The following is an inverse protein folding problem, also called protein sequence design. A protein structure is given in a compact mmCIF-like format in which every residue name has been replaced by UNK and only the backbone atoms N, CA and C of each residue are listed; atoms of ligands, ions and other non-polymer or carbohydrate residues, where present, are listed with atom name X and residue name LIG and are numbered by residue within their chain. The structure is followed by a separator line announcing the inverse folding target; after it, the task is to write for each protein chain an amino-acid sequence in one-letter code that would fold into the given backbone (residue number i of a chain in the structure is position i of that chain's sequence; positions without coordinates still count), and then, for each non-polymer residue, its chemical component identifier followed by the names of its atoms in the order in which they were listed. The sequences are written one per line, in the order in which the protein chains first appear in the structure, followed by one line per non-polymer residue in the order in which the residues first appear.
data_IF_606160732311
#
_entry.id   IF_606160732311
#
_cell.length_a   1.000
_cell.length_b   1.000
_cell.length_c   1.000
_cell.angle_alpha   90.00
_cell.angle_beta   90.00
_cell.angle_gamma   90.00
#
_symmetry.space_group_name_H-M   'P 1'
#
loop_
_entity.id
_entity.type
_entity.pdbx_description
1 polymer ?
#
# COMPACT_ATOMS: atom_id res chain seq x y z
N UNK A 1 -5.21 -51.00 -48.21
CA UNK A 1 -4.69 -50.65 -46.37
C UNK A 1 -5.23 -49.15 -46.14
N UNK A 2 -7.07 -49.00 -45.59
CA UNK A 2 -7.51 -47.87 -45.64
C UNK A 2 -7.05 -47.22 -43.96
N UNK A 3 -6.79 -46.21 -43.86
CA UNK A 3 -6.74 -45.39 -42.57
C UNK A 3 -7.73 -44.20 -42.55
N UNK A 4 -8.04 -44.66 -40.74
CA UNK A 4 -9.56 -43.70 -40.73
C UNK A 4 -8.88 -42.20 -40.21
N UNK A 5 -9.49 -41.45 -40.97
CA UNK A 5 -8.89 -39.90 -39.57
C UNK A 5 -10.41 -39.91 -38.78
N UNK A 6 -9.74 -39.64 -37.57
CA UNK A 6 -10.41 -39.16 -36.53
C UNK A 6 -10.31 -38.00 -35.98
N UNK A 7 -11.08 -37.10 -36.69
CA UNK A 7 -11.80 -35.33 -35.86
C UNK A 7 -12.47 -35.24 -34.29
N UNK A 8 -11.27 -35.06 -33.98
CA UNK A 8 -11.80 -35.08 -32.38
C UNK A 8 -11.98 -33.41 -31.94
N UNK A 9 -13.54 -33.06 -32.19
CA UNK A 9 -14.04 -31.87 -32.08
C UNK A 9 -14.32 -31.65 -30.41
N UNK A 10 -13.15 -30.64 -29.94
CA UNK A 10 -13.42 -30.21 -28.62
C UNK A 10 -14.40 -29.17 -28.57
N UNK A 11 -15.89 -29.18 -27.58
CA UNK A 11 -16.70 -28.42 -27.25
C UNK A 11 -15.79 -27.21 -26.31
N UNK A 12 -15.83 -25.90 -26.27
CA UNK A 12 -15.06 -24.99 -25.51
C UNK A 12 -16.43 -25.00 -24.53
N UNK A 13 -16.77 -25.80 -23.54
CA UNK A 13 -17.68 -24.69 -22.45
C UNK A 13 -17.26 -23.92 -21.76
N UNK A 14 -17.97 -22.48 -22.12
CA UNK A 14 -17.94 -21.12 -21.26
C UNK A 14 -17.96 -21.43 -20.19
N UNK A 15 -17.76 -21.63 -18.92
CA UNK A 15 -18.72 -21.05 -17.73
C UNK A 15 -18.42 -19.80 -17.54
N UNK A 16 -19.58 -18.98 -17.36
CA UNK A 16 -20.22 -18.34 -17.41
C UNK A 16 -20.59 -17.64 -15.44
N UNK A 17 -19.31 -17.50 -14.74
CA UNK A 17 -19.09 -17.49 -13.05
C UNK A 17 -19.79 -15.91 -13.27
N UNK A 18 -20.72 -15.69 -12.86
CA UNK A 18 -21.59 -14.85 -12.19
C UNK A 18 -21.13 -14.35 -10.54
N UNK A 19 -19.87 -13.75 -10.48
CA UNK A 19 -19.87 -13.29 -9.39
C UNK A 19 -20.47 -12.29 -8.50
N UNK A 20 -21.26 -13.22 -7.43
CA UNK A 20 -22.39 -12.30 -6.14
C UNK A 20 -21.93 -11.65 -5.57
N UNK A 21 -22.01 -10.33 -6.08
CA UNK A 21 -21.64 -8.99 -5.46
C UNK A 21 -22.32 -9.25 -3.92
N UNK A 22 -21.93 -9.22 -2.88
CA UNK A 22 -22.78 -9.32 -1.51
C UNK A 22 -21.84 -7.62 -1.30
N UNK A 23 -23.35 -7.18 -1.31
CA UNK A 23 -23.36 -5.94 -0.92
C UNK A 23 -23.24 -5.87 0.51
N UNK A 24 -21.79 -5.38 1.17
CA UNK A 24 -21.06 -4.73 1.67
C UNK A 24 -21.85 -3.58 2.37
N UNK A 25 -22.32 -4.08 3.80
CA UNK A 25 -22.82 -2.81 4.37
C UNK A 25 -21.80 -2.57 4.71
N UNK A 26 -21.93 -0.93 4.45
CA UNK A 26 -20.90 -0.29 5.25
C UNK A 26 -20.63 -0.10 7.06
N UNK A 27 -19.89 -1.37 7.39
CA UNK A 27 -19.92 -0.66 9.02
C UNK A 27 -18.85 0.28 8.88
N UNK A 28 -20.16 1.57 10.14
CA UNK A 28 -19.82 2.19 10.36
C UNK A 28 -18.54 2.87 11.27
N UNK A 29 -18.09 1.79 11.65
CA UNK A 29 -16.83 2.02 12.24
C UNK A 29 -15.52 2.03 11.08
N UNK A 30 -15.70 3.32 11.17
CA UNK A 30 -14.49 4.43 10.02
C UNK A 30 -13.23 4.23 11.41
N UNK A 31 -12.32 3.25 10.82
CA UNK A 31 -11.03 3.63 11.55
C UNK A 31 -10.42 5.25 11.00
N UNK A 32 -11.00 5.94 12.18
CA UNK A 32 -10.20 7.02 12.20
C UNK A 32 -8.61 6.78 12.67
N UNK A 33 -7.86 6.84 11.88
CA UNK A 33 -6.34 6.17 12.04
C UNK A 33 -5.77 7.53 12.72
N UNK A 34 -6.16 7.38 14.33
CA UNK A 34 -5.13 7.99 15.23
C UNK A 34 -3.90 6.94 15.14
N UNK A 35 -2.90 7.99 15.16
CA UNK A 35 -1.48 7.27 15.95
C UNK A 35 -1.91 6.81 17.28
N UNK A 36 -2.00 5.73 17.42
CA UNK A 36 -2.29 4.80 18.13
C UNK A 36 -1.34 5.00 19.31
N UNK A 37 -1.94 5.06 20.93
CA UNK A 37 -0.63 5.45 21.82
C UNK A 37 0.67 4.41 21.94
N UNK A 38 0.72 3.74 21.45
CA UNK A 38 1.79 2.59 21.24
C UNK A 38 2.89 2.96 20.11
N UNK A 39 2.32 3.64 18.80
CA UNK A 39 2.95 3.68 17.80
C UNK A 39 3.51 5.04 17.86
N UNK A 40 5.64 5.22 17.86
CA UNK A 40 5.80 6.08 18.19
C UNK A 40 6.02 7.50 16.78
N UNK A 41 6.06 8.24 16.72
CA UNK A 41 6.49 9.15 15.42
C UNK A 41 7.19 10.48 16.60
N UNK A 42 8.35 10.80 15.88
CA UNK A 42 9.25 11.76 16.88
C UNK A 42 10.14 12.34 15.44
N UNK A 43 10.36 13.75 16.16
CA UNK A 43 11.41 13.79 15.41
C UNK A 43 13.24 13.19 15.22
N UNK A 44 13.53 12.56 13.98
CA UNK A 44 14.82 12.18 13.97
C UNK A 44 15.69 12.84 14.80
N UNK A 45 16.81 12.85 15.70
CA UNK A 45 17.66 13.25 16.83
C UNK A 45 18.72 12.62 16.65
N UNK A 46 19.20 11.46 15.53
CA UNK A 46 19.86 10.53 15.72
C UNK A 46 19.82 9.43 16.71
N UNK A 47 18.29 9.07 16.87
CA UNK A 47 18.09 7.85 17.91
C UNK A 47 18.69 6.59 16.79
N UNK A 48 19.37 6.15 18.23
CA UNK A 48 19.72 4.69 17.70
C UNK A 48 18.55 3.36 17.26
N UNK A 49 19.45 2.86 16.17
CA UNK A 49 18.84 1.82 15.93
C UNK A 49 17.92 1.00 16.66
N UNK A 50 17.26 0.44 16.95
CA UNK A 50 16.82 -0.64 18.10
C UNK A 50 17.48 -1.78 17.57
N UNK A 51 17.72 -2.35 19.00
CA UNK A 51 18.81 -3.90 18.76
C UNK A 51 17.78 -4.72 18.34
N UNK A 52 18.67 -6.05 17.87
CA UNK A 52 18.12 -6.99 17.15
C UNK A 52 17.29 -6.99 16.53
N UNK A 53 17.17 -5.69 15.48
CA UNK A 53 16.70 -5.72 14.27
C UNK A 53 17.55 -6.52 12.73
N UNK A 54 16.24 -6.65 12.04
CA UNK A 54 16.98 -6.72 10.75
C UNK A 54 16.93 -5.86 9.44
N UNK A 55 17.77 -5.42 9.37
CA UNK A 55 17.65 -3.84 8.72
C UNK A 55 17.58 -4.37 6.94
N UNK A 56 16.50 -3.75 6.44
CA UNK A 56 16.00 -4.30 4.99
C UNK A 56 16.60 -2.59 4.40
N UNK A 57 16.80 -1.47 5.02
CA UNK A 57 17.13 -0.39 3.94
C UNK A 57 17.87 0.35 5.60
N UNK A 58 19.35 0.85 4.91
CA UNK A 58 20.47 1.88 5.26
C UNK A 58 21.33 2.12 3.83
N UNK A 59 22.52 2.92 4.74
CA UNK A 59 23.78 2.77 3.84
C UNK A 59 24.68 1.77 3.46
N UNK A 60 24.01 0.54 4.06
CA UNK A 60 25.16 -0.24 3.93
C UNK A 60 24.43 -1.64 3.57
N UNK A 61 22.85 -1.47 3.30
CA UNK A 61 21.93 -2.59 3.04
C UNK A 61 20.82 -1.84 2.28
N UNK A 62 20.81 -3.02 0.93
CA UNK A 62 19.11 -2.13 -0.06
C UNK A 62 19.09 -3.64 -0.43
N UNK A 63 17.66 -3.73 0.72
CA UNK A 63 17.17 -5.28 0.34
C UNK A 63 15.38 -4.52 -0.61
N UNK A 64 14.79 -2.97 -0.79
CA UNK A 64 14.29 -2.31 -1.50
C UNK A 64 14.24 -2.74 -2.67
N UNK A 65 12.76 -2.99 -3.41
CA UNK A 65 12.50 -3.33 -4.66
C UNK A 65 11.39 -2.54 -5.06
N UNK A 66 10.06 -2.95 -5.69
CA UNK A 66 9.06 -3.23 -5.47
C UNK A 66 8.05 -3.16 -7.28
N UNK A 67 6.83 -2.50 -7.18
CA UNK A 67 6.36 -2.46 -8.72
C UNK A 67 6.06 -1.02 -8.77
N UNK A 68 5.41 -0.79 -10.54
CA UNK A 68 5.49 1.07 -11.33
C UNK A 68 4.31 -0.03 -12.51
N UNK A 69 3.00 0.74 -11.75
CA UNK A 69 2.34 0.46 -13.44
C UNK A 69 2.36 1.64 -14.35
N UNK A 70 2.77 2.85 -13.77
CA UNK A 70 2.86 3.92 -14.22
C UNK A 70 3.38 4.00 -15.57
N UNK A 71 4.14 3.23 -16.21
CA UNK A 71 5.30 2.95 -17.64
C UNK A 71 4.14 1.83 -18.46
N UNK A 72 2.99 1.08 -17.47
CA UNK A 72 2.72 -0.08 -18.47
C UNK A 72 1.14 0.18 -19.19
N UNK A 73 0.36 1.33 -18.10
CA UNK A 73 -0.64 1.79 -18.60
C UNK A 73 -0.59 3.70 -18.47
N UNK A 74 -0.04 3.98 -19.44
CA UNK A 74 -0.02 5.86 -19.48
C UNK A 74 -1.36 6.16 -19.58
N UNK A 75 -1.87 5.83 -20.51
CA UNK A 75 -3.37 6.42 -20.59
C UNK A 75 -4.21 6.28 -18.89
N UNK A 76 -3.86 5.20 -18.49
CA UNK A 76 -4.49 4.89 -17.00
C UNK A 76 -4.14 6.32 -15.99
N UNK A 77 -2.94 6.16 -16.42
CA UNK A 77 -2.47 7.30 -15.30
C UNK A 77 -2.24 9.19 -16.03
N UNK A 78 -2.99 9.13 -16.89
CA UNK A 78 -2.85 10.12 -17.60
C UNK A 78 -3.44 11.42 -16.23
N UNK A 79 -2.49 12.44 -16.22
CA UNK A 79 -2.87 13.64 -15.22
C UNK A 79 -1.81 13.82 -13.97
N UNK A 80 -1.17 12.71 -13.65
CA UNK A 80 -0.09 12.68 -13.23
C UNK A 80 0.57 14.12 -13.04
N UNK A 81 1.04 14.22 -11.72
CA UNK A 81 1.16 15.85 -11.53
C UNK A 81 3.17 16.04 -11.48
N UNK A 82 4.08 15.14 -11.93
CA UNK A 82 4.93 15.05 -12.04
C UNK A 82 5.51 13.77 -12.84
N UNK A 83 6.96 14.30 -13.17
CA UNK A 83 7.31 13.34 -14.67
C UNK A 83 7.55 11.65 -14.16
N UNK A 84 7.43 11.27 -15.05
CA UNK A 84 7.74 9.51 -14.67
C UNK A 84 8.51 8.87 -14.09
N UNK A 85 9.63 9.38 -14.24
CA UNK A 85 10.92 9.44 -13.33
C UNK A 85 10.58 8.89 -11.94
N UNK A 86 9.85 9.94 -11.41
CA UNK A 86 9.65 10.55 -9.92
C UNK A 86 9.27 9.47 -9.54
N UNK A 87 8.11 8.49 -10.18
CA UNK A 87 7.46 7.42 -9.61
C UNK A 87 8.47 5.85 -9.59
N UNK A 88 9.26 6.29 -9.90
CA UNK A 88 10.28 4.84 -10.56
C UNK A 88 10.91 4.33 -9.31
N UNK A 89 10.68 2.58 -8.89
CA UNK A 89 10.93 1.84 -7.95
C UNK A 89 12.17 1.37 -8.25
N UNK A 90 13.60 1.71 -8.23
CA UNK A 90 14.40 1.70 -8.50
C UNK A 90 15.36 1.07 -7.47
N UNK A 91 16.07 0.01 -7.47
CA UNK A 91 16.83 -0.78 -6.60
C UNK A 91 18.18 -0.23 -5.83
N UNK A 92 18.73 1.08 -7.21
CA UNK A 92 20.04 1.52 -7.22
C UNK A 92 18.95 3.30 -6.04
N UNK A 93 19.96 3.50 -4.56
CA UNK A 93 19.82 4.41 -4.03
C UNK A 93 19.88 5.62 -4.77
N UNK A 94 19.54 7.00 -4.74
CA UNK A 94 20.19 8.19 -5.60
C UNK A 94 21.05 8.47 -4.74
N UNK A 95 22.13 8.49 -5.37
CA UNK A 95 23.49 8.91 -4.40
C UNK A 95 23.69 10.17 -4.34
N UNK A 96 22.88 11.27 -3.82
CA UNK A 96 22.86 12.48 -4.26
C UNK A 96 23.69 12.74 -3.04
N UNK A 97 24.63 13.63 -2.35
CA UNK A 97 25.44 14.68 -1.31
C UNK A 97 25.94 13.73 -0.54
N UNK A 98 26.18 12.03 -0.14
CA UNK A 98 26.30 11.22 0.78
C UNK A 98 25.96 11.00 1.81
N UNK A 99 24.54 11.14 1.86
CA UNK A 99 23.37 10.87 2.74
C UNK A 99 23.03 9.78 1.61
N UNK A 100 23.52 8.28 2.15
CA UNK A 100 22.43 7.10 1.61
C UNK A 100 20.99 7.13 1.57
N UNK A 101 20.57 7.62 0.99
CA UNK A 101 18.89 8.30 0.44
C UNK A 101 17.77 7.17 -0.61
N UNK A 102 17.03 6.77 -0.01
CA UNK A 102 16.15 6.34 -1.25
C UNK A 102 15.09 7.14 -1.30
N UNK A 103 14.61 7.58 -2.35
CA UNK A 103 13.33 8.40 -2.63
C UNK A 103 12.50 7.84 -4.19
N UNK A 104 11.24 8.44 -3.72
CA UNK A 104 10.62 7.78 -4.57
C UNK A 104 9.21 8.77 -4.41
N UNK A 105 8.01 8.60 -4.96
CA UNK A 105 6.66 9.14 -5.24
C UNK A 105 5.72 8.38 -5.42
N UNK A 106 5.13 8.02 -4.38
CA UNK A 106 3.82 6.89 -4.59
C UNK A 106 2.34 7.27 -4.47
N UNK A 107 1.91 6.65 -5.29
CA UNK A 107 0.31 6.89 -5.92
C UNK A 107 -0.53 6.29 -5.60
N UNK A 108 -1.58 6.46 -5.22
CA UNK A 108 -2.90 5.77 -4.86
C UNK A 108 -4.07 6.73 -6.23
N UNK A 109 -4.74 5.62 -6.74
CA UNK A 109 -6.12 6.70 -7.53
C UNK A 109 -6.85 6.61 -6.22
N UNK A 110 -7.94 8.02 -6.43
CA UNK A 110 -8.86 7.56 -6.19
C UNK A 110 -10.09 7.46 -6.36
N UNK A 111 -10.18 7.05 -8.61
CA UNK A 111 -11.31 6.41 -9.08
C UNK A 111 -11.44 4.75 -8.55
N UNK A 112 -10.55 4.38 -9.57
CA UNK A 112 -10.90 3.07 -9.61
C UNK A 112 -10.00 2.13 -8.80
N UNK A 113 -10.10 1.30 -9.05
CA UNK A 113 -9.63 0.28 -7.34
C UNK A 113 -9.00 -0.82 -8.75
N UNK A 114 -9.16 -0.64 -9.78
CA UNK A 114 -7.76 -1.83 -10.44
C UNK A 114 -6.09 -0.96 -10.76
N UNK A 115 -5.10 -1.27 -10.04
CA UNK A 115 -4.02 -0.90 -10.16
C UNK A 115 -3.81 0.78 -9.33
N UNK A 116 -4.71 0.31 -8.14
CA UNK A 116 -5.23 1.37 -7.11
C UNK A 116 -4.16 2.01 -6.35
N UNK A 117 -3.13 0.86 -6.17
CA UNK A 117 -1.44 1.50 -5.93
C UNK A 117 -1.11 1.22 -7.18
N UNK A 118 -0.72 2.32 -7.49
CA UNK A 118 0.10 2.52 -8.88
C UNK A 118 1.63 2.06 -9.23
N UNK A 119 2.07 2.17 -7.82
CA UNK A 119 3.45 1.59 -7.42
C UNK A 119 3.60 1.19 -5.85
N UNK A 120 4.39 0.86 -5.60
CA UNK A 120 4.78 0.56 -3.86
C UNK A 120 6.35 0.29 -3.95
N UNK A 121 6.75 0.40 -2.40
CA UNK A 121 7.96 0.06 -2.13
C UNK A 121 7.92 -1.27 -1.56
N UNK A 122 8.92 -2.46 -1.89
CA UNK A 122 8.80 -3.74 -1.45
C UNK A 122 10.18 -4.18 -0.94
N UNK A 123 10.31 -4.85 0.24
CA UNK A 123 11.36 -5.33 0.88
C UNK A 123 11.47 -7.15 1.01
N UNK A 124 12.31 -7.85 0.41
CA UNK A 124 12.42 -9.25 0.97
C UNK A 124 13.71 -9.46 1.94
N UNK A 125 13.01 -10.31 2.67
CA UNK A 125 14.07 -10.75 3.55
C UNK A 125 14.01 -12.03 4.31
N UNK A 126 15.08 -12.53 4.88
CA UNK A 126 14.82 -13.93 5.68
C UNK A 126 13.58 -14.19 6.31
N UNK A 127 13.24 -15.17 6.09
CA UNK A 127 11.80 -15.38 7.09
C UNK A 127 11.82 -15.33 8.42
N UNK A 128 11.33 -14.66 8.79
CA UNK A 128 10.72 -14.22 10.46
C UNK A 128 9.24 -14.70 11.00
N UNK A 129 9.13 -15.47 12.03
CA UNK A 129 7.82 -16.14 12.35
C UNK A 129 7.19 -14.42 12.94
N UNK A 130 5.82 -14.39 12.79
CA UNK A 130 5.46 -13.23 13.25
C UNK A 130 5.17 -12.87 15.21
N UNK A 131 5.38 -13.99 15.21
CA UNK A 131 5.47 -14.03 16.77
C UNK A 131 6.85 -13.53 17.14
N UNK A 132 7.91 -13.65 16.46
CA UNK A 132 9.42 -12.62 16.45
C UNK A 132 9.71 -11.74 16.16
N UNK A 133 8.11 -10.98 15.71
CA UNK A 133 8.37 -9.61 15.34
C UNK A 133 7.89 -8.51 16.28
N UNK A 134 8.67 -7.79 16.83
CA UNK A 134 8.82 -6.86 17.39
C UNK A 134 7.76 -5.75 17.38
N UNK A 135 8.52 -5.27 15.85
CA UNK A 135 7.51 -3.99 15.05
C UNK A 135 8.47 -3.82 14.28
N UNK A 136 8.36 -2.26 13.28
CA UNK A 136 8.54 -2.05 12.31
C UNK A 136 9.49 -0.84 12.27
N UNK A 137 10.64 -0.59 12.61
CA UNK A 137 11.68 0.64 12.79
C UNK A 137 11.87 1.21 11.37
N UNK A 138 11.41 2.75 11.42
CA UNK A 138 11.99 3.55 9.85
C UNK A 138 12.13 5.09 10.12
N UNK A 139 13.45 5.73 9.47
CA UNK A 139 13.19 7.07 9.57
C UNK A 139 13.24 7.38 7.78
N UNK A 140 11.87 7.97 7.90
CA UNK A 140 11.26 8.38 6.72
C UNK A 140 11.16 10.38 7.36
N UNK A 141 10.99 10.48 5.53
CA UNK A 141 10.72 12.36 5.39
C UNK A 141 9.83 11.69 4.12
N UNK A 142 8.52 12.70 4.64
CA UNK A 142 7.50 13.05 3.45
C UNK A 142 8.11 14.25 2.52
N UNK A 143 8.47 14.03 1.22
CA UNK A 143 9.07 15.33 0.88
C UNK A 143 8.00 16.09 0.09
N UNK A 144 7.39 17.39 0.36
CA UNK A 144 6.61 18.20 0.36
C UNK A 144 6.84 18.99 -1.50
N UNK A 145 7.69 19.19 -1.88
CA UNK A 145 8.02 19.01 -3.49
C UNK A 145 7.93 18.15 -4.26
N UNK A 146 7.82 16.93 -3.66
CA UNK A 146 7.54 15.49 -4.62
C UNK A 146 6.04 15.08 -4.62
N UNK A 147 5.56 16.14 -3.95
CA UNK A 147 4.18 15.09 -3.03
C UNK A 147 2.97 16.49 -3.67
N UNK A 148 1.75 15.80 -3.92
CA UNK A 148 0.29 16.36 -4.34
C UNK A 148 -0.72 15.49 -3.86
N UNK A 149 -1.62 15.99 -2.85
CA UNK A 149 -2.32 16.01 -1.77
C UNK A 149 -3.33 16.57 -2.34
N UNK A 150 -4.59 15.85 -2.93
CA UNK A 150 -5.83 16.64 -2.85
C UNK A 150 -6.31 16.69 -1.89
N UNK A 151 -7.22 17.59 -1.47
CA UNK A 151 -7.75 18.06 -0.46
C UNK A 151 -9.14 17.37 -0.74
N UNK A 152 -10.29 17.88 0.38
CA UNK A 152 -11.06 17.34 0.71
C UNK A 152 -12.69 18.06 -0.43
N UNK A 153 -11.65 19.39 -0.82
CA UNK A 153 -12.45 20.49 -1.85
C UNK A 153 -12.32 20.04 -2.86
N UNK A 154 -11.13 19.46 -3.10
CA UNK A 154 -10.61 18.91 -4.74
C UNK A 154 -11.23 17.57 -4.88
N UNK A 155 -11.04 16.88 -3.85
CA UNK A 155 -11.76 15.34 -4.25
C UNK A 155 -13.43 15.57 -4.44
N UNK A 156 -14.09 16.43 -3.77
CA UNK A 156 -15.57 16.94 -3.69
C UNK A 156 -15.91 17.50 -5.50
N UNK A 157 -14.91 19.12 -6.02
CA UNK A 157 -15.35 19.16 -7.33
C UNK A 157 -15.06 18.19 -8.28
N UNK A 158 -14.05 17.06 -8.09
CA UNK A 158 -13.49 15.91 -8.59
C UNK A 158 -15.22 14.64 -8.89
N UNK A 159 -16.16 14.92 -7.89
CA UNK A 159 -16.69 13.84 -7.68
C UNK A 159 -18.01 13.79 -6.83
N UNK A 160 -18.38 15.52 -7.09
CA UNK A 160 -19.49 15.59 -5.99
C UNK A 160 -20.42 15.36 -7.41
N UNK A 161 -20.72 15.00 -8.39
CA UNK A 161 -21.44 15.13 -9.60
C UNK A 161 -21.97 13.62 -9.30
N UNK A 162 -21.03 12.30 -8.60
CA UNK A 162 -21.31 11.18 -8.83
C UNK A 162 -21.50 10.21 -7.68
N UNK A 163 -21.02 10.64 -6.41
CA UNK A 163 -21.07 10.83 -4.70
C UNK A 163 -21.60 11.36 -3.95
N UNK A 164 -22.60 11.13 -3.28
CA UNK A 164 -22.85 12.05 -2.24
C UNK A 164 -21.39 12.76 -1.37
N UNK A 165 -21.52 14.37 -1.11
CA UNK A 165 -20.61 14.77 -0.16
C UNK A 165 -20.36 14.21 1.19
N UNK A 166 -21.00 13.82 1.56
CA UNK A 166 -21.30 13.03 3.04
C UNK A 166 -20.00 12.21 2.85
N UNK A 167 -20.35 11.11 1.68
CA UNK A 167 -19.23 9.82 1.32
C UNK A 167 -17.99 10.18 1.21
N UNK A 168 -17.92 11.30 0.20
CA UNK A 168 -16.70 12.02 -0.28
C UNK A 168 -15.79 12.54 0.94
N UNK A 169 -16.47 13.08 2.26
CA UNK A 169 -15.84 13.24 2.90
C UNK A 169 -14.98 12.54 3.93
N UNK A 170 -15.45 11.60 3.65
CA UNK A 170 -14.78 9.76 4.71
C UNK A 170 -13.65 9.45 3.95
N UNK A 171 -13.75 9.38 2.45
CA UNK A 171 -12.85 9.01 1.17
C UNK A 171 -11.38 9.42 1.50
N UNK A 172 -11.29 10.77 2.30
CA UNK A 172 -9.75 11.06 2.72
C UNK A 172 -9.73 12.54 3.38
N UNK A 173 -9.27 12.77 3.91
CA UNK A 173 -8.73 13.53 4.87
C UNK A 173 -7.54 14.96 4.37
N UNK A 174 -6.93 14.54 3.33
CA UNK A 174 -6.10 14.87 2.73
C UNK A 174 -4.91 14.95 3.54
N UNK A 175 -4.71 14.38 4.52
CA UNK A 175 -3.03 14.23 5.35
C UNK A 175 -2.67 12.68 4.42
N UNK A 176 -1.15 12.89 5.15
CA UNK A 176 -0.52 12.02 4.46
C UNK A 176 -0.99 10.51 4.84
N UNK A 177 -1.53 9.12 4.14
CA UNK A 177 -1.43 8.28 4.69
C UNK A 177 -0.70 7.02 3.63
N UNK A 178 -0.26 6.17 4.70
CA UNK A 178 0.84 5.12 3.98
C UNK A 178 0.02 3.69 4.65
N UNK A 179 0.26 2.62 3.69
CA UNK A 179 -0.58 1.61 4.23
C UNK A 179 1.27 0.31 4.01
N UNK A 180 1.73 0.39 5.25
CA UNK A 180 2.92 -0.99 5.72
C UNK A 180 2.55 -2.13 6.03
N UNK A 181 2.72 -2.98 5.30
CA UNK A 181 2.20 -4.40 5.48
C UNK A 181 3.41 -5.27 5.62
N UNK A 182 3.24 -6.52 6.82
CA UNK A 182 3.92 -7.66 6.35
C UNK A 182 3.43 -8.58 6.18
N UNK A 183 3.93 -9.12 4.84
CA UNK A 183 3.63 -10.50 4.02
C UNK A 183 4.30 -11.71 4.10
N UNK A 184 2.93 -12.73 4.64
CA UNK A 184 3.56 -14.40 5.22
C UNK A 184 3.94 -14.78 3.59
N UNK A 185 4.74 -15.63 3.93
CA UNK A 185 5.00 -16.82 2.83
C UNK A 185 3.50 -17.51 1.48
N UNK A 186 4.09 -17.30 0.56
CA UNK A 186 2.63 -18.30 -0.35
C UNK A 186 2.18 -17.25 -1.11
N UNK A 187 2.24 -15.93 -1.00
CA UNK A 187 1.87 -14.56 -2.05
C UNK A 187 1.96 -14.35 -3.23
N UNK A 188 2.35 -15.34 -4.12
CA UNK A 188 2.36 -15.85 -5.37
C UNK A 188 1.43 -15.70 -6.15
N UNK A 189 0.16 -16.31 -5.88
CA UNK A 189 -0.92 -16.45 -6.49
C UNK A 189 -2.38 -15.45 -5.51
N UNK A 190 -3.25 -14.93 -6.23
CA UNK A 190 -4.43 -14.10 -5.70
C UNK A 190 -5.41 -15.19 -4.89
N UNK A 191 -5.45 -16.32 -5.35
CA UNK A 191 -6.13 -17.95 -5.21
C UNK A 191 -5.55 -18.53 -4.02
N UNK A 192 -4.03 -18.53 -3.24
CA UNK A 192 -4.18 -18.92 -2.40
C UNK A 192 -3.91 -17.96 -0.80
N UNK A 193 -4.40 -18.43 0.22
CA UNK A 193 -4.57 -17.47 1.12
C UNK A 193 -3.15 -16.97 1.40
N UNK A 194 -3.30 -15.57 1.75
CA UNK A 194 -1.66 -15.15 2.32
C UNK A 194 -1.81 -14.82 3.25
N UNK A 195 -0.93 -14.88 3.99
CA UNK A 195 -1.24 -13.76 5.20
C UNK A 195 -0.46 -12.45 5.42
N UNK A 196 -1.10 -11.50 6.11
CA UNK A 196 -0.54 -10.47 5.71
C UNK A 196 -0.84 -9.80 7.72
N UNK A 197 -0.10 -8.85 7.61
CA UNK A 197 -0.43 -7.53 8.52
C UNK A 197 -0.23 -6.88 8.63
N UNK A 198 -0.50 -5.35 8.79
CA UNK A 198 -0.61 -4.20 7.79
C UNK A 198 -1.17 -3.41 9.03
N UNK A 199 -0.49 -2.24 8.69
CA UNK A 199 -1.10 -0.81 9.53
C UNK A 199 -1.09 0.45 8.55
N UNK A 200 -2.15 0.89 8.57
CA UNK A 200 -2.57 2.46 7.79
C UNK A 200 -1.76 3.89 8.62
N UNK A 201 -0.73 4.32 8.55
CA UNK A 201 0.54 5.28 9.12
C UNK A 201 -0.22 6.79 8.56
N UNK A 202 -0.43 7.44 9.50
CA UNK A 202 -1.14 8.75 9.31
C UNK A 202 -0.05 9.85 9.79
N UNK A 203 0.12 11.06 9.18
CA UNK A 203 0.69 12.07 9.13
C UNK A 203 0.16 13.10 8.91
N UNK A 204 0.19 14.50 10.12
CA UNK A 204 -0.07 15.83 9.47
C UNK A 204 0.71 16.65 8.59
N UNK A 205 -0.02 16.26 7.51
CA UNK A 205 0.95 17.15 6.09
C UNK A 205 1.39 18.37 6.10
N UNK A 206 0.85 19.18 7.33
CA UNK A 206 1.53 20.51 7.83
C UNK A 206 2.42 20.65 8.88
N UNK A 207 2.23 19.85 9.65
CA UNK A 207 3.44 19.60 10.67
C UNK A 207 4.71 18.60 10.73
N UNK A 208 4.09 17.48 9.62
CA UNK A 208 5.36 16.19 9.84
C UNK A 208 5.89 16.31 8.40
N UNK A 209 5.60 16.98 7.28
CA UNK A 209 6.33 17.42 5.81
C UNK A 209 7.36 17.90 5.96
N UNK A 210 8.49 17.30 5.23
CA UNK A 210 9.61 18.24 5.27
C UNK A 210 10.64 17.71 6.19
N UNK A 211 10.70 17.00 7.45
CA UNK A 211 11.23 16.67 8.16
C UNK A 211 11.29 15.26 8.68
N UNK A 212 12.72 14.95 9.16
CA UNK A 212 13.17 13.54 8.96
C UNK A 212 11.91 12.68 10.48
N UNK A 213 11.36 11.62 10.34
CA UNK A 213 10.90 11.05 11.08
C UNK A 213 11.46 9.77 11.95
N UNK A 214 11.29 9.59 12.73
CA UNK A 214 11.73 8.39 13.39
C UNK A 214 10.15 7.80 13.91
N UNK A 215 10.13 6.50 13.46
CA UNK A 215 8.79 5.81 13.09
C UNK A 215 9.08 4.41 13.96
N UNK A 216 8.14 4.53 14.72
CA UNK A 216 8.32 2.37 15.29
C UNK A 216 6.86 2.29 15.45
N UNK A 217 6.60 1.23 14.91
CA UNK A 217 4.85 0.58 14.63
C UNK A 217 5.04 -0.92 15.18
N UNK A 218 4.94 -0.98 16.63
CA UNK A 218 4.77 -2.63 17.35
C UNK A 218 3.87 -3.56 16.32
N UNK A 219 4.38 -4.18 16.61
CA UNK A 219 3.31 -5.44 15.71
C UNK A 219 2.38 -5.96 16.39
N UNK A 220 1.68 -5.42 17.44
CA UNK A 220 0.89 -5.28 18.23
C UNK A 220 -0.06 -4.60 17.63
N UNK A 221 0.05 -3.88 17.18
CA UNK A 221 -1.07 -2.49 16.07
C UNK A 221 -1.08 -2.67 14.80
N UNK A 222 -0.44 -3.64 14.23
CA UNK A 222 -0.92 -4.43 12.60
C UNK A 222 -2.20 -5.25 13.30
N UNK A 223 -3.18 -4.89 11.84
CA UNK A 223 -4.29 -5.47 11.80
C UNK A 223 -3.98 -6.97 11.01
N UNK A 224 -3.93 -7.93 11.66
CA UNK A 224 -3.82 -9.32 11.11
C UNK A 224 -4.91 -10.12 9.96
N UNK A 225 -4.89 -10.67 8.87
CA UNK A 225 -5.73 -11.21 8.25
C UNK A 225 -5.21 -12.06 7.07
N UNK A 226 -5.58 -12.75 6.75
CA UNK A 226 -5.48 -13.97 5.79
C UNK A 226 -6.60 -13.49 4.20
N UNK A 227 -5.72 -13.13 3.09
CA UNK A 227 -6.17 -12.58 1.89
C UNK A 227 -6.46 -13.66 0.88
N UNK A 228 -7.25 -13.88 0.27
CA UNK A 228 -7.67 -14.22 -1.52
C UNK A 228 -8.70 -13.42 -1.79
N UNK A 229 -8.19 -13.22 -3.02
CA UNK A 229 -8.44 -12.32 -4.07
C UNK A 229 -9.23 -11.42 -3.82
N UNK A 230 -8.34 -10.36 -2.85
CA UNK A 230 -8.58 -9.38 -2.24
C UNK A 230 -9.89 -8.97 -1.04
N UNK A 231 -10.16 -9.93 -0.63
CA UNK A 231 -11.30 -10.38 0.26
C UNK A 231 -10.58 -10.82 1.65
N UNK A 232 -10.28 -9.66 2.53
CA UNK A 232 -9.58 -10.26 4.17
C UNK A 232 -10.61 -10.26 4.70
N UNK A 233 -9.78 -12.19 5.78
CA UNK A 233 -10.49 -12.74 6.91
C UNK A 233 -9.60 -12.37 7.90
N UNK A 234 -10.01 -11.98 9.03
CA UNK A 234 -9.11 -11.15 10.14
C UNK A 234 -8.92 -12.96 10.34
N UNK A 235 -7.40 -12.97 11.01
CA UNK A 235 -6.73 -13.89 11.99
C UNK A 235 -6.39 -13.51 13.22
N UNK A 236 -6.59 -14.40 14.20
CA UNK A 236 -6.14 -14.14 15.63
C UNK A 236 -4.38 -14.31 15.92
N UNK A 237 -4.48 -13.92 16.43
CA UNK A 237 -2.68 -13.68 17.16
C UNK A 237 -2.10 -15.94 16.96
N UNK A 238 -3.18 -16.84 17.68
CA UNK A 238 -2.60 -17.80 17.82
C UNK A 238 -2.30 -18.50 16.23
N UNK A 239 -3.33 -18.49 15.41
CA UNK A 239 -3.16 -18.47 13.63
C UNK A 239 -2.21 -17.33 12.98
N UNK A 240 -2.00 -16.37 13.54
CA UNK A 240 -0.99 -15.16 13.06
C UNK A 240 0.77 -15.98 13.10
N UNK A 241 0.79 -16.01 14.39
CA UNK A 241 2.08 -16.13 15.30
C UNK A 241 2.90 -17.25 14.63
N UNK A 242 2.85 -18.39 14.18
CA UNK A 242 3.61 -19.58 13.39
C UNK A 242 3.86 -19.13 12.40
N UNK A 243 3.15 -18.00 11.62
CA UNK A 243 3.22 -17.90 10.02
C UNK A 243 4.53 -16.98 9.81
N UNK A 244 5.56 -17.22 9.16
CA UNK A 244 6.70 -16.80 8.98
C UNK A 244 6.45 -15.47 8.09
N UNK A 245 6.94 -14.44 8.20
CA UNK A 245 6.85 -12.97 7.36
C UNK A 245 8.09 -13.45 6.61
N UNK A 246 8.02 -12.66 5.36
CA UNK A 246 9.04 -12.67 4.26
C UNK A 246 9.38 -11.19 3.38
N UNK A 247 8.23 -10.53 3.45
CA UNK A 247 8.06 -9.60 2.79
C UNK A 247 7.79 -8.36 3.57
N UNK A 248 7.81 -7.24 3.08
CA UNK A 248 7.64 -5.90 3.88
C UNK A 248 6.80 -4.90 2.41
N UNK A 249 5.59 -4.37 2.51
CA UNK A 249 4.71 -3.92 1.77
C UNK A 249 4.93 -2.40 2.17
N UNK A 250 4.66 -1.37 1.01
CA UNK A 250 4.92 0.61 1.72
C UNK A 250 4.18 1.19 0.30
N UNK A 251 3.20 1.84 0.83
CA UNK A 251 2.52 2.07 -0.68
C UNK A 251 1.60 3.47 -0.15
N UNK A 252 1.15 4.29 -1.04
CA UNK A 252 0.15 5.19 -0.30
C UNK A 252 -1.62 5.22 -0.44
N UNK A 253 -2.02 5.42 0.22
CA UNK A 253 -3.53 5.05 0.52
C UNK A 253 -4.42 6.06 1.04
N UNK A 254 -5.78 6.04 0.74
CA UNK A 254 -6.53 6.78 1.29
C UNK A 254 -7.21 6.66 2.68
N UNK A 255 -7.23 7.57 3.55
CA UNK A 255 -7.97 7.83 5.32
C UNK A 255 -8.76 6.59 5.66
N UNK A 256 -9.45 6.42 4.30
CA UNK A 256 -10.95 5.18 3.94
C UNK A 256 -10.17 3.69 3.56
N UNK A 257 -8.85 3.69 3.54
CA UNK A 257 -8.87 2.79 2.28
C UNK A 257 -9.29 2.11 1.22
N UNK A 258 -10.15 3.08 0.74
CA UNK A 258 -11.44 3.12 -0.15
C UNK A 258 -10.68 4.20 -1.52
N UNK A 259 -11.47 3.65 -2.40
CA UNK A 259 -11.08 4.69 -4.15
C UNK A 259 -13.27 5.16 -4.14
N UNK A 260 -13.20 6.05 -5.37
CA UNK A 260 -14.51 5.84 -5.28
C UNK A 260 -15.66 4.74 -6.03
N UNK A 261 -14.78 4.00 -7.11
CA UNK A 261 -15.58 2.60 -6.87
C UNK A 261 -16.09 2.07 -6.12
N UNK A 262 -15.88 1.64 -4.64
CA UNK A 262 -16.01 1.15 -3.90
C UNK A 262 -17.39 1.95 -3.25
N UNK A 263 -17.76 3.36 -3.34
CA UNK A 263 -18.98 4.20 -2.96
C UNK A 263 -20.06 3.79 -4.30
N UNK A 264 -19.55 3.90 -5.24
CA UNK A 264 -20.46 3.71 -6.97
C UNK A 264 -20.32 2.43 -7.34
N UNK A 265 -20.24 1.20 -6.79
CA UNK A 265 -19.68 -0.12 -7.54
C UNK A 265 -20.23 -0.54 -9.00
N UNK A 266 -21.63 -0.26 -8.98
CA UNK A 266 -22.50 -0.60 -10.19
C UNK A 266 -22.79 0.61 -10.83
N UNK A 267 -22.27 1.48 -10.27
CA UNK A 267 -22.33 3.06 -11.43
C UNK A 267 -20.85 3.33 -12.11
N UNK A 268 -20.00 3.14 -11.41
CA UNK A 268 -18.32 3.05 -12.25
C UNK A 268 -18.35 3.05 -12.98
N UNK A 269 -17.78 4.10 -14.07
CA UNK A 269 -17.90 4.25 -15.52
C UNK A 269 -16.23 4.48 -15.82
N UNK A 270 -15.80 4.19 -16.96
CA UNK A 270 -14.92 3.99 -17.52
C UNK A 270 -13.68 5.53 -17.91
N UNK A 271 -14.91 6.63 -17.73
CA UNK A 271 -14.65 8.20 -17.64
C UNK A 271 -14.86 8.85 -16.42
N UNK A 272 -14.58 8.03 -15.37
CA UNK A 272 -14.70 8.61 -14.12
C UNK A 272 -13.18 9.46 -13.97
N UNK A 273 -13.61 10.67 -13.72
CA UNK A 273 -12.43 11.58 -13.50
C UNK A 273 -11.10 11.11 -12.89
N UNK A 274 -10.22 11.27 -13.31
CA UNK A 274 -8.59 10.76 -12.91
C UNK A 274 -8.36 11.77 -12.11
N UNK A 275 -8.07 11.17 -10.33
CA UNK A 275 -7.47 11.82 -9.43
C UNK A 275 -6.68 11.08 -8.59
N UNK A 276 -5.40 11.82 -8.40
CA UNK A 276 -3.59 10.61 -8.05
C UNK A 276 -3.59 11.41 -6.82
N UNK A 277 -3.61 11.12 -5.52
CA UNK A 277 -2.93 10.93 -4.18
C UNK A 277 -1.46 10.52 -4.58
N UNK A 278 -0.28 11.29 -4.68
CA UNK A 278 1.46 11.33 -4.84
C UNK A 278 1.84 11.99 -3.88
N UNK A 279 2.66 10.75 -3.06
CA UNK A 279 3.52 11.00 -1.79
C UNK A 279 4.85 10.68 -2.14
N UNK A 280 5.35 11.76 -1.78
CA UNK A 280 6.99 11.98 -2.20
C UNK A 280 7.73 11.07 -0.37
N UNK A 281 8.23 10.37 -0.71
CA UNK A 281 8.62 9.90 0.38
C UNK A 281 10.17 9.26 0.06
N UNK A 282 10.79 9.53 1.22
CA UNK A 282 12.28 9.82 1.34
C UNK A 282 12.79 8.80 2.00
N UNK A 283 13.56 7.80 2.35
CA UNK A 283 13.75 6.83 3.21
C UNK A 283 15.51 7.17 3.67
N UNK A 284 15.96 6.51 4.85
CA UNK A 284 17.09 6.42 5.95
C UNK A 284 17.51 5.10 6.33
N UNK A 285 16.71 4.71 6.58
CA UNK A 285 16.67 3.38 7.56
C UNK A 285 15.36 2.69 7.37
N UNK A 286 15.06 1.20 7.86
CA UNK A 286 13.98 0.54 7.29
C UNK A 286 14.53 -0.79 8.18
N UNK A 287 13.81 -1.28 9.13
CA UNK A 287 13.86 -2.39 9.46
C UNK A 287 12.94 -3.14 9.98
N UNK A 288 13.30 -4.62 10.23
CA UNK A 288 12.25 -5.31 11.41
C UNK A 288 12.69 -5.54 12.37
N UNK A 289 11.94 -5.47 13.78
CA UNK A 289 12.98 -5.73 14.65
C UNK A 289 12.29 -6.95 15.55
N UNK A 290 12.71 -7.48 15.85
CA UNK A 290 12.73 -8.91 16.57
C UNK A 290 12.51 -8.80 17.78
N UNK A 291 12.08 -9.73 18.45
CA UNK A 291 11.89 -10.00 20.21
C UNK A 291 13.26 -10.50 20.57
#
# INVERSE_FOLDING_TARGET
MKRASRICTLGVLAAAMLAACSSVEIDPAVVQSQITPNVTVEEHRKALPIANAQVLFNKNTNLLGGWNHVANFPDEFAGLKFPSGMYRIDRKPALNHGEHQYSTTLIKKYGDWHHQHANGITAQYAPVPFANVAGIEMVLRINSETSNLPSRKEIAKTYDDLVPKAQLEKLDDGQVHLSIALVGVGAESVETPTFNADYLLSLDAKKQTDEWLHIFIPAAELTRFSEVNYNKTPVNAHQANPIPVTSLRLMAETSSTKVIRNLIPNNFDANTPKLFKEVGVELQYLSIVKR
#
